data_IF_455951890468
#
_entry.id   IF_455951890468
#
_cell.length_a   1.000
_cell.length_b   1.000
_cell.length_c   1.000
_cell.angle_alpha   90.00
_cell.angle_beta   90.00
_cell.angle_gamma   90.00
#
_symmetry.space_group_name_H-M   'P 1'
#
loop_
_entity.id
_entity.type
_entity.pdbx_description
1 polymer ?
#
# COMPACT_ATOMS: atom_id res chain seq x y z
N UNK A 1 1.62 -20.07 -15.81
CA UNK A 1 2.74 -20.09 -15.37
C UNK A 1 3.17 -21.43 -15.05
N UNK A 2 4.69 -21.85 -15.15
CA UNK A 2 5.23 -22.97 -15.33
C UNK A 2 4.99 -23.42 -13.60
N UNK A 3 5.30 -24.81 -13.00
CA UNK A 3 5.48 -25.21 -11.75
C UNK A 3 6.83 -24.39 -10.84
N UNK A 4 7.71 -24.57 -12.20
CA UNK A 4 9.24 -24.53 -11.94
C UNK A 4 9.37 -22.88 -12.04
N UNK A 5 8.79 -22.08 -12.93
CA UNK A 5 8.85 -20.46 -12.51
C UNK A 5 8.31 -19.81 -11.48
N UNK A 6 7.39 -20.99 -10.68
CA UNK A 6 6.42 -20.56 -9.54
C UNK A 6 7.12 -20.77 -8.17
N UNK A 7 8.62 -22.09 -8.22
CA UNK A 7 8.80 -22.32 -7.06
C UNK A 7 10.90 -21.44 -7.06
N UNK A 8 11.14 -20.76 -8.50
CA UNK A 8 12.18 -19.91 -8.39
C UNK A 8 11.44 -18.34 -8.23
N UNK A 9 10.50 -17.98 -8.22
CA UNK A 9 9.58 -16.70 -7.41
C UNK A 9 9.82 -16.90 -6.46
N UNK A 10 9.06 -17.94 -5.54
CA UNK A 10 9.62 -18.03 -4.39
C UNK A 10 10.44 -18.61 -3.48
N UNK A 11 11.40 -19.08 -4.29
CA UNK A 11 12.66 -19.05 -2.95
C UNK A 11 13.61 -17.95 -2.92
N UNK A 12 13.69 -17.54 -1.45
CA UNK A 12 14.35 -16.29 -1.18
C UNK A 12 15.58 -15.93 -1.39
N UNK A 13 15.81 -15.09 -2.16
CA UNK A 13 17.59 -14.47 -2.22
C UNK A 13 18.00 -13.43 -1.34
N UNK A 14 19.20 -13.13 -1.31
CA UNK A 14 19.91 -12.28 -0.23
C UNK A 14 19.00 -10.81 -0.69
N UNK A 15 18.61 -10.59 -1.61
CA UNK A 15 17.99 -9.47 -1.94
C UNK A 15 16.49 -9.14 -1.11
N UNK A 16 16.09 -10.29 -1.37
CA UNK A 16 14.52 -9.99 -0.19
C UNK A 16 14.59 -10.22 0.84
N UNK A 17 15.99 -10.58 1.64
CA UNK A 17 16.03 -10.20 3.08
C UNK A 17 16.48 -8.70 3.07
N UNK A 18 17.30 -8.16 2.15
CA UNK A 18 17.91 -6.71 2.65
C UNK A 18 16.05 -6.11 2.34
N UNK A 19 15.23 -6.25 1.62
CA UNK A 19 13.74 -6.03 1.57
C UNK A 19 13.31 -5.68 3.08
N UNK A 20 13.12 -6.88 3.27
CA UNK A 20 12.57 -7.35 4.62
C UNK A 20 13.02 -6.48 6.00
N UNK A 21 14.30 -5.96 5.91
CA UNK A 21 15.22 -5.28 7.02
C UNK A 21 14.62 -4.07 6.40
N UNK A 22 14.39 -3.36 5.59
CA UNK A 22 14.76 -2.22 5.18
C UNK A 22 13.28 -1.51 5.46
N UNK A 23 11.86 -2.82 4.99
CA UNK A 23 11.02 -2.39 5.19
C UNK A 23 10.76 -2.50 7.05
N UNK A 24 11.58 -3.06 7.89
CA UNK A 24 11.13 -3.28 9.19
C UNK A 24 11.54 -2.19 10.05
N UNK A 25 13.09 -1.57 9.28
CA UNK A 25 13.25 -0.08 9.64
C UNK A 25 12.71 0.93 9.67
N UNK A 26 11.59 0.77 8.24
CA UNK A 26 10.86 2.04 8.24
C UNK A 26 9.54 2.24 9.22
N UNK A 27 9.29 0.67 9.61
CA UNK A 27 8.51 0.36 10.69
C UNK A 27 8.91 0.87 11.96
N UNK A 28 10.08 0.35 12.39
CA UNK A 28 10.95 0.92 13.62
C UNK A 28 11.25 2.42 14.24
N UNK A 29 11.30 2.93 12.71
CA UNK A 29 11.53 4.41 12.60
C UNK A 29 9.92 5.14 12.95
N UNK A 30 9.23 4.76 12.14
CA UNK A 30 7.50 5.15 12.55
C UNK A 30 7.51 5.26 13.69
N UNK A 31 7.44 4.01 14.53
CA UNK A 31 6.99 3.81 16.02
C UNK A 31 8.09 4.27 17.35
N UNK A 32 9.34 4.43 16.52
CA UNK A 32 9.79 5.13 17.62
C UNK A 32 9.94 6.98 17.71
N UNK A 33 9.40 7.21 16.51
CA UNK A 33 8.88 8.68 16.57
C UNK A 33 7.65 9.23 17.05
N UNK A 34 6.94 8.11 16.90
CA UNK A 34 5.62 8.02 17.08
C UNK A 34 6.07 8.60 19.06
N UNK A 35 6.61 7.69 19.90
CA UNK A 35 7.04 8.04 21.23
C UNK A 35 7.22 9.68 21.42
N UNK A 36 7.90 10.26 19.96
CA UNK A 36 8.67 11.84 20.83
C UNK A 36 7.55 12.42 19.68
N UNK A 37 6.94 12.45 19.17
CA UNK A 37 5.92 13.23 18.48
C UNK A 37 4.99 12.39 17.18
N UNK A 38 3.79 12.51 18.04
CA UNK A 38 2.44 12.34 17.09
C UNK A 38 2.69 12.51 15.82
N UNK A 39 2.78 14.07 15.19
CA UNK A 39 2.85 14.45 14.18
C UNK A 39 4.04 13.70 13.24
N UNK A 40 5.44 13.95 13.82
CA UNK A 40 6.43 13.66 12.99
C UNK A 40 5.89 12.13 12.20
N UNK A 41 5.24 11.43 13.33
CA UNK A 41 5.00 9.84 12.59
C UNK A 41 3.99 9.32 12.07
N UNK A 42 3.11 11.01 12.08
CA UNK A 42 1.79 11.07 11.43
C UNK A 42 2.30 11.60 9.90
N UNK A 43 3.09 12.32 9.57
CA UNK A 43 3.90 12.69 8.22
C UNK A 43 4.69 11.81 7.61
N UNK A 44 5.52 10.87 8.60
CA UNK A 44 6.21 9.68 8.09
C UNK A 44 5.33 8.47 7.11
N UNK A 45 4.24 8.17 7.59
CA UNK A 45 3.29 7.62 7.70
C UNK A 45 2.62 7.60 6.79
N UNK A 46 2.05 8.88 6.33
CA UNK A 46 2.09 9.38 4.92
C UNK A 46 2.38 9.04 3.85
N UNK A 47 4.01 9.12 4.00
CA UNK A 47 4.69 9.25 2.63
C UNK A 47 4.31 7.96 2.10
N UNK A 48 4.30 7.99 0.98
CA UNK A 48 4.16 6.38 0.50
C UNK A 48 5.70 5.61 -0.10
N UNK A 49 6.24 5.98 1.55
CA UNK A 49 7.77 4.98 1.20
C UNK A 49 7.94 3.83 1.00
N UNK A 50 6.65 3.46 1.44
CA UNK A 50 6.58 1.59 0.21
C UNK A 50 6.45 1.39 -0.52
N UNK A 51 5.60 2.38 -1.21
CA UNK A 51 5.57 2.48 -2.61
C UNK A 51 6.48 2.96 -3.26
N UNK A 52 7.34 3.44 -3.03
CA UNK A 52 8.19 4.18 -4.18
C UNK A 52 9.33 2.92 -3.71
N UNK A 53 10.03 2.42 -2.26
CA UNK A 53 10.07 1.30 -2.15
C UNK A 53 10.15 0.36 -3.00
N UNK A 54 8.87 0.00 -3.50
CA UNK A 54 8.33 -1.62 -4.16
C UNK A 54 8.63 -0.80 -5.61
N UNK A 55 8.70 0.37 -6.34
CA UNK A 55 9.09 0.70 -7.61
C UNK A 55 10.70 0.78 -8.00
N UNK A 56 10.89 1.27 -7.40
CA UNK A 56 12.31 1.25 -6.67
C UNK A 56 13.11 -0.49 -7.51
N UNK A 57 12.05 -1.45 -6.79
CA UNK A 57 12.57 -3.05 -6.80
C UNK A 57 12.15 -3.37 -7.73
N UNK A 58 10.51 -2.95 -8.29
CA UNK A 58 10.29 -3.17 -9.53
C UNK A 58 11.18 -2.75 -10.82
N UNK A 59 12.17 -1.55 -10.99
CA UNK A 59 12.76 -1.14 -11.53
C UNK A 59 13.63 -2.25 -11.95
N UNK A 60 14.47 -1.99 -10.53
CA UNK A 60 15.68 -3.24 -10.34
C UNK A 60 15.51 -4.75 -10.91
N UNK A 61 14.38 -5.14 -10.54
CA UNK A 61 14.15 -6.99 -10.90
C UNK A 61 13.21 -7.23 -11.68
N UNK A 62 12.37 -5.95 -12.58
CA UNK A 62 11.44 -6.52 -13.57
C UNK A 62 12.16 -7.45 -14.81
N UNK A 63 11.44 -8.45 -15.03
CA UNK A 63 11.91 -9.04 -15.69
C UNK A 63 11.69 -9.20 -17.03
N UNK A 64 11.04 -7.59 -17.47
CA UNK A 64 10.33 -7.51 -18.78
C UNK A 64 11.91 -6.83 -19.48
N UNK A 65 11.92 -7.68 -20.48
CA UNK A 65 12.72 -7.27 -21.91
C UNK A 65 13.16 -5.81 -22.01
N UNK A 66 11.94 -5.46 -22.67
CA UNK A 66 11.82 -3.75 -22.85
C UNK A 66 11.42 -2.69 -21.80
N UNK A 67 12.53 -2.03 -22.13
CA UNK A 67 12.78 -0.51 -21.12
C UNK A 67 11.26 -0.47 -20.82
N UNK A 68 10.95 0.39 -22.31
CA UNK A 68 9.58 1.21 -22.38
C UNK A 68 7.91 0.24 -21.66
N UNK A 69 8.23 -1.07 -21.80
CA UNK A 69 7.09 -1.42 -21.10
C UNK A 69 7.73 -1.53 -19.59
N UNK A 70 8.33 -1.49 -18.95
CA UNK A 70 9.12 -1.57 -17.82
C UNK A 70 8.38 -0.26 -17.27
N UNK A 71 8.60 1.08 -17.87
CA UNK A 71 8.66 2.51 -17.31
C UNK A 71 6.65 2.35 -17.56
N UNK A 72 6.10 1.70 -18.20
CA UNK A 72 5.17 1.27 -18.79
C UNK A 72 4.40 0.84 -17.45
N UNK A 73 4.80 -0.19 -17.19
CA UNK A 73 4.28 -1.10 -15.67
C UNK A 73 3.97 -0.06 -14.53
N UNK A 74 5.67 0.64 -14.25
CA UNK A 74 5.47 1.88 -13.14
C UNK A 74 5.01 2.29 -12.55
N UNK A 75 4.29 3.30 -14.30
CA UNK A 75 3.52 4.46 -14.42
C UNK A 75 2.17 4.16 -14.10
N UNK A 76 1.39 2.67 -14.73
CA UNK A 76 0.18 1.91 -14.12
C UNK A 76 0.11 1.84 -12.61
N UNK A 77 1.12 0.89 -12.04
CA UNK A 77 1.06 0.84 -10.05
C UNK A 77 1.10 2.12 -9.66
N UNK A 78 1.57 3.80 -10.58
CA UNK A 78 1.39 4.83 -9.65
C UNK A 78 0.27 5.23 -9.86
N UNK A 79 -0.57 4.97 -11.20
CA UNK A 79 -1.76 5.46 -11.10
C UNK A 79 -2.80 4.84 -10.70
N UNK A 80 -2.89 3.54 -10.75
CA UNK A 80 -3.89 2.63 -9.92
C UNK A 80 -3.42 2.92 -8.14
N UNK A 81 -2.39 3.00 -7.72
CA UNK A 81 -2.40 3.37 -6.12
C UNK A 81 -3.06 4.75 -5.65
N UNK A 82 -3.34 5.75 -6.95
CA UNK A 82 -3.72 6.99 -6.68
C UNK A 82 -5.09 6.90 -6.82
N UNK A 83 -5.61 6.20 -7.48
CA UNK A 83 -7.25 5.70 -7.25
C UNK A 83 -7.78 4.72 -5.57
N UNK A 84 -6.64 3.60 -5.63
CA UNK A 84 -7.27 3.10 -4.06
C UNK A 84 -6.48 3.90 -2.99
N UNK A 85 -5.69 4.64 -3.40
CA UNK A 85 -5.76 5.77 -1.31
C UNK A 85 -6.93 6.96 -1.49
N UNK A 86 -7.53 6.85 -2.18
CA UNK A 86 -9.01 7.44 -2.12
C UNK A 86 -10.01 6.71 -1.11
N UNK A 87 -10.40 5.56 -1.20
CA UNK A 87 -11.26 5.17 -0.31
C UNK A 87 -10.61 4.39 0.88
N UNK A 88 -9.15 4.80 1.01
CA UNK A 88 -8.72 4.63 2.36
C UNK A 88 -8.79 6.35 3.41
N UNK A 89 -8.77 7.29 2.78
CA UNK A 89 -9.20 8.38 2.77
C UNK A 89 -9.61 8.56 4.67
N UNK A 90 -11.19 7.90 4.18
CA UNK A 90 -11.80 7.97 5.24
C UNK A 90 -11.89 7.94 6.98
N UNK A 91 -11.11 6.64 6.65
CA UNK A 91 -10.60 6.13 7.85
C UNK A 91 -9.83 7.22 8.54
N UNK A 92 -9.02 7.70 8.12
CA UNK A 92 -8.14 9.01 8.76
C UNK A 92 -9.00 9.60 9.87
N UNK A 93 -10.19 9.69 9.83
CA UNK A 93 -10.93 10.63 10.08
C UNK A 93 -11.92 9.74 11.05
N UNK A 94 -12.38 8.64 10.49
CA UNK A 94 -13.59 7.31 11.20
C UNK A 94 -12.76 6.94 12.75
N UNK A 95 -11.16 6.69 12.72
CA UNK A 95 -10.48 6.31 13.55
C UNK A 95 -10.41 7.17 14.63
N UNK A 96 -10.20 8.19 14.28
CA UNK A 96 -10.18 9.71 15.60
C UNK A 96 -11.48 9.63 16.06
N UNK A 97 -12.04 10.03 15.56
CA UNK A 97 -13.55 10.43 15.86
C UNK A 97 -14.23 9.33 16.72
N UNK A 98 -14.50 8.06 16.59
CA UNK A 98 -14.60 6.64 16.98
C UNK A 98 -14.05 6.78 18.44
N UNK A 99 -12.52 6.98 18.59
CA UNK A 99 -11.25 6.24 19.72
C UNK A 99 -12.07 7.91 20.17
N UNK A 100 -11.60 8.70 20.08
CA UNK A 100 -12.43 10.41 20.72
C UNK A 100 -13.85 9.92 21.16
N UNK A 101 -14.92 9.08 21.10
CA UNK A 101 -15.74 9.14 21.42
C UNK A 101 -15.98 7.85 23.05
N UNK A 102 -14.94 7.14 22.64
CA UNK A 102 -14.18 5.98 23.70
C UNK A 102 -14.58 4.91 22.95
N UNK A 103 -14.64 4.82 22.13
CA UNK A 103 -15.14 3.01 21.63
C UNK A 103 -13.72 2.24 21.62
N UNK A 104 -13.55 1.44 21.93
CA UNK A 104 -12.63 0.61 21.69
C UNK A 104 -11.45 0.74 20.56
N UNK A 105 -10.04 0.02 20.82
CA UNK A 105 -9.25 0.59 19.52
C UNK A 105 -9.69 -0.99 18.35
N UNK A 106 -9.72 -2.34 19.21
CA UNK A 106 -9.74 -2.96 18.49
C UNK A 106 -11.30 -3.01 17.23
N UNK A 107 -12.38 -2.83 18.49
CA UNK A 107 -13.74 -2.45 17.59
C UNK A 107 -12.99 -1.32 16.17
N UNK A 108 -12.97 -0.02 16.82
CA UNK A 108 -12.42 0.82 15.74
C UNK A 108 -11.95 0.34 14.39
N UNK A 109 -10.89 -0.46 14.39
CA UNK A 109 -10.11 -1.01 13.87
C UNK A 109 -11.02 -1.85 12.86
N UNK A 110 -11.76 -2.65 13.23
CA UNK A 110 -13.07 -3.85 12.95
C UNK A 110 -13.66 -2.64 11.89
N UNK A 111 -14.34 -2.23 12.33
CA UNK A 111 -15.03 -1.18 11.74
C UNK A 111 -14.76 0.05 10.60
N UNK A 112 -13.65 0.38 10.71
CA UNK A 112 -12.67 0.86 9.70
C UNK A 112 -12.17 -0.08 8.50
N UNK A 113 -12.14 -1.76 8.93
CA UNK A 113 -12.06 -2.54 7.94
C UNK A 113 -12.79 -2.61 6.98
N UNK A 114 -13.94 -2.88 7.36
CA UNK A 114 -15.35 -3.18 7.26
C UNK A 114 -15.57 -1.91 5.95
N UNK A 115 -15.93 -0.59 6.63
CA UNK A 115 -15.88 0.26 5.94
C UNK A 115 -15.20 0.80 4.62
N UNK A 116 -13.88 0.27 5.00
CA UNK A 116 -12.96 0.95 3.97
C UNK A 116 -13.19 -0.58 2.91
N UNK A 117 -13.77 -1.34 2.89
CA UNK A 117 -13.62 -2.74 2.12
C UNK A 117 -15.17 -1.80 1.48
N UNK A 118 -15.69 -1.98 1.81
CA UNK A 118 -17.45 -1.41 1.48
C UNK A 118 -17.01 0.11 0.43
N UNK A 119 -15.87 0.70 0.96
CA UNK A 119 -15.24 2.20 -0.43
C UNK A 119 -15.22 1.99 -1.37
N UNK A 120 -14.18 0.68 -1.20
CA UNK A 120 -13.25 0.21 -1.98
C UNK A 120 -14.68 -0.69 -3.16
N UNK A 121 -15.36 -1.58 -3.13
CA UNK A 121 -16.08 -1.65 -3.53
C UNK A 121 -17.02 -1.03 -4.46
N UNK A 122 -17.15 0.20 -3.62
CA UNK A 122 -17.75 1.31 -4.30
C UNK A 122 -17.15 2.29 -5.68
N UNK A 123 -15.92 2.10 -4.93
CA UNK A 123 -14.87 2.63 -6.64
C UNK A 123 -14.69 1.72 -7.29
N UNK A 124 -14.52 0.48 -7.35
CA UNK A 124 -14.85 -0.16 -8.53
C UNK A 124 -15.87 0.07 -9.60
N UNK A 125 -17.00 -0.21 -8.90
CA UNK A 125 -18.22 0.09 -9.39
C UNK A 125 -18.52 1.35 -9.80
N UNK A 126 -18.30 2.36 -9.32
CA UNK A 126 -18.12 4.00 -9.99
C UNK A 126 -17.14 3.73 -11.34
N UNK A 127 -16.04 3.49 -10.86
CA UNK A 127 -15.17 3.98 -11.60
C UNK A 127 -15.56 3.11 -13.42
N UNK A 128 -15.70 1.70 -13.17
CA UNK A 128 -16.28 0.48 -14.38
C UNK A 128 -17.51 1.20 -14.61
N UNK A 129 -18.72 2.54 -14.27
CA UNK A 129 -19.45 3.00 -14.98
C UNK A 129 -19.27 4.25 -15.77
N UNK A 130 -18.20 4.98 -15.08
CA UNK A 130 -17.72 6.23 -15.58
C UNK A 130 -16.62 6.48 -15.87
N UNK A 131 -15.69 5.33 -16.23
CA UNK A 131 -14.54 5.43 -16.93
C UNK A 131 -14.47 3.52 -17.23
N UNK A 132 -13.68 4.31 -19.04
CA UNK A 132 -13.69 2.37 -18.98
C UNK A 132 -12.54 1.78 -18.64
N UNK A 133 -11.51 2.16 -17.13
CA UNK A 133 -10.92 1.65 -16.74
C UNK A 133 -11.65 0.00 -15.80
N UNK A 134 -10.23 -0.74 -16.44
CA UNK A 134 -10.85 -1.86 -15.57
C UNK A 134 -9.72 -2.15 -14.42
N UNK A 135 -10.02 -1.85 -13.50
CA UNK A 135 -9.38 -2.04 -12.02
C UNK A 135 -9.46 -3.16 -11.82
N UNK A 136 -10.42 -4.31 -12.28
CA UNK A 136 -10.20 -5.98 -12.15
C UNK A 136 -10.58 -6.88 -13.67
#
# INVERSE_FOLDING_TARGET
>A
MDKNELLKALTPNLFDVVKILLTAVVILVVTKLQLVSDKLSALLIALPLTSILAMIWMRHESKVSDQAARVESIANHAYYTFWFVLPTMPMFLVIPWMLKKGYGFYFTLGVNAVMTTALFWLLVITLKKFTSIELM
#
